data_IF_344202078506
#
_entry.id   IF_344202078506
#
_cell.length_a   1.000
_cell.length_b   1.000
_cell.length_c   1.000
_cell.angle_alpha   90.00
_cell.angle_beta   90.00
_cell.angle_gamma   90.00
#
_symmetry.space_group_name_H-M   'P 1'
#
loop_
_entity.id
_entity.type
_entity.pdbx_description
1 polymer ?
#
# COMPACT_ATOMS: atom_id res chain seq x y z
N UNK A 1 -2.84 74.67 -21.21
CA UNK A 1 -1.47 73.92 -21.19
C UNK A 1 -1.58 73.27 -19.79
N UNK A 2 -2.54 71.92 -19.74
CA UNK A 2 -2.00 71.33 -18.71
C UNK A 2 -2.53 69.47 -19.32
N UNK A 3 -1.44 68.74 -19.24
CA UNK A 3 -1.66 67.41 -20.15
C UNK A 3 -2.46 66.08 -19.61
N UNK A 4 -3.04 65.84 -20.72
CA UNK A 4 -3.60 64.37 -20.43
C UNK A 4 -2.54 63.36 -20.28
N UNK A 5 -2.50 62.42 -19.36
CA UNK A 5 -1.21 61.65 -19.34
C UNK A 5 -2.37 60.03 -19.34
N UNK A 6 -3.15 59.71 -20.11
CA UNK A 6 -3.73 58.42 -20.42
C UNK A 6 -2.16 57.69 -19.80
N UNK A 7 -2.53 57.01 -18.75
CA UNK A 7 -1.44 55.41 -18.30
C UNK A 7 -2.27 54.94 -18.99
N UNK A 8 -1.56 54.18 -19.94
CA UNK A 8 -1.91 52.51 -20.82
C UNK A 8 -1.31 51.65 -19.70
N UNK A 9 -2.16 51.26 -18.68
CA UNK A 9 -1.78 50.29 -18.01
C UNK A 9 -2.32 48.85 -19.01
N UNK A 10 -1.20 48.21 -18.88
CA UNK A 10 -1.26 47.06 -19.73
C UNK A 10 -1.95 45.55 -18.34
N UNK A 11 -3.26 45.94 -18.43
CA UNK A 11 -3.85 44.83 -17.81
C UNK A 11 -3.69 43.49 -18.03
N UNK A 12 -2.55 42.62 -17.63
CA UNK A 12 -2.43 41.70 -17.78
C UNK A 12 -3.73 40.85 -17.56
N UNK A 13 -4.37 40.43 -18.44
CA UNK A 13 -5.71 40.00 -18.53
C UNK A 13 -5.49 38.29 -17.40
N UNK A 14 -6.10 38.37 -16.45
CA UNK A 14 -6.40 36.74 -15.19
C UNK A 14 -6.86 36.44 -15.91
N UNK A 15 -6.00 35.48 -16.55
CA UNK A 15 -6.60 34.03 -17.64
C UNK A 15 -7.80 33.23 -16.68
N UNK A 16 -8.84 33.38 -17.38
CA UNK A 16 -9.97 32.87 -16.29
C UNK A 16 -9.66 31.51 -16.21
N UNK A 17 -9.00 30.94 -15.75
CA UNK A 17 -8.74 28.97 -16.04
C UNK A 17 -10.33 28.15 -15.80
N UNK A 18 -10.98 28.82 -15.17
CA UNK A 18 -12.21 28.04 -14.91
C UNK A 18 -13.32 27.96 -16.24
N UNK A 19 -13.11 28.28 -16.87
CA UNK A 19 -13.88 29.29 -18.57
C UNK A 19 -12.98 28.40 -19.63
N UNK A 20 -12.13 27.49 -18.94
CA UNK A 20 -10.92 26.58 -20.13
C UNK A 20 -12.31 25.44 -20.67
N UNK A 21 -12.77 25.30 -22.21
CA UNK A 21 -13.48 24.25 -22.43
C UNK A 21 -13.02 22.89 -22.06
N UNK A 22 -14.01 21.78 -22.15
CA UNK A 22 -13.91 20.39 -21.53
C UNK A 22 -13.37 19.80 -22.23
N UNK A 23 -12.67 19.79 -24.10
CA UNK A 23 -11.75 19.51 -24.90
C UNK A 23 -10.08 19.49 -23.88
N UNK A 24 -9.87 20.64 -24.04
CA UNK A 24 -8.12 21.14 -23.39
C UNK A 24 -8.48 21.24 -22.30
N UNK A 25 -9.37 20.63 -21.15
CA UNK A 25 -9.26 19.71 -19.63
C UNK A 25 -9.00 18.48 -19.45
N UNK A 26 -9.34 18.28 -20.68
CA UNK A 26 -9.52 16.04 -20.94
C UNK A 26 -8.01 15.99 -21.54
N UNK A 27 -7.42 17.15 -22.30
CA UNK A 27 -6.16 17.15 -22.75
C UNK A 27 -4.78 17.28 -21.71
N UNK A 28 -5.33 17.95 -21.00
CA UNK A 28 -4.29 18.33 -20.21
C UNK A 28 -4.51 17.30 -18.92
N UNK A 29 -5.49 16.60 -18.57
CA UNK A 29 -5.87 15.36 -18.04
C UNK A 29 -4.69 14.10 -18.14
N UNK A 30 -4.91 14.34 -19.65
CA UNK A 30 -4.36 12.91 -20.07
C UNK A 30 -3.12 13.22 -20.26
N UNK A 31 -1.94 14.16 -19.73
CA UNK A 31 -0.81 14.20 -20.14
C UNK A 31 -0.41 13.99 -18.34
N UNK A 32 -0.95 14.25 -17.66
CA UNK A 32 -0.92 14.08 -16.10
C UNK A 32 0.22 12.67 -15.84
N UNK A 33 1.19 12.60 -15.56
CA UNK A 33 2.23 11.62 -15.29
C UNK A 33 2.15 11.19 -13.63
N UNK A 34 2.14 12.57 -12.94
CA UNK A 34 2.71 12.67 -11.54
C UNK A 34 0.79 12.93 -10.52
N UNK A 35 0.92 12.26 -9.36
CA UNK A 35 -0.37 11.93 -8.62
C UNK A 35 -0.38 13.50 -8.45
N UNK A 36 0.80 14.11 -7.85
CA UNK A 36 0.96 15.44 -7.48
C UNK A 36 0.06 16.55 -8.44
N UNK A 37 0.50 16.26 -9.76
CA UNK A 37 -0.20 16.86 -10.49
C UNK A 37 -1.47 16.44 -10.55
N UNK A 38 -1.66 15.84 -10.33
CA UNK A 38 -3.56 14.94 -10.57
C UNK A 38 -4.40 16.01 -9.32
N UNK A 39 -3.94 15.84 -8.11
CA UNK A 39 -3.97 16.68 -7.11
C UNK A 39 -4.50 17.90 -7.18
N UNK A 40 -3.33 18.65 -7.63
CA UNK A 40 -3.16 20.14 -8.57
C UNK A 40 -4.45 20.46 -9.49
N UNK A 41 -4.31 19.41 -10.06
CA UNK A 41 -5.13 19.69 -11.21
C UNK A 41 -6.60 19.56 -10.60
N UNK A 42 -7.07 18.82 -9.63
CA UNK A 42 -8.65 18.32 -9.03
C UNK A 42 -8.72 19.56 -8.00
N UNK A 43 -7.74 20.57 -7.89
CA UNK A 43 -8.18 21.56 -6.54
C UNK A 43 -7.90 22.84 -7.29
N UNK A 44 -7.83 23.15 -8.43
CA UNK A 44 -8.00 24.10 -9.58
C UNK A 44 -9.09 25.40 -9.11
N UNK A 45 -10.65 24.13 -9.75
CA UNK A 45 -12.03 24.98 -9.29
C UNK A 45 -13.07 23.60 -9.96
N UNK A 46 -14.41 23.57 -9.66
CA UNK A 46 -15.45 22.90 -9.58
C UNK A 46 -14.97 22.10 -11.37
N UNK A 47 -14.90 22.95 -12.50
CA UNK A 47 -15.06 22.50 -13.62
C UNK A 47 -14.01 21.08 -14.19
N UNK A 48 -12.62 21.70 -13.35
CA UNK A 48 -11.42 20.86 -12.95
C UNK A 48 -11.67 19.32 -12.16
N UNK A 49 -12.20 19.62 -11.30
CA UNK A 49 -12.57 19.11 -10.46
C UNK A 49 -13.33 17.23 -11.08
N UNK A 50 -14.32 18.32 -11.96
CA UNK A 50 -15.36 17.41 -12.46
C UNK A 50 -14.69 16.28 -13.54
N UNK A 51 -14.14 16.81 -14.24
CA UNK A 51 -12.77 15.87 -14.81
C UNK A 51 -12.30 14.30 -14.12
N UNK A 52 -12.13 14.99 -13.11
CA UNK A 52 -11.12 13.68 -12.09
C UNK A 52 -12.32 12.77 -11.35
N UNK A 53 -13.78 13.61 -11.26
CA UNK A 53 -14.41 12.88 -10.06
C UNK A 53 -15.17 11.61 -10.59
N UNK A 54 -15.08 11.86 -12.12
CA UNK A 54 -15.61 10.13 -12.52
C UNK A 54 -14.65 8.96 -12.52
N UNK A 55 -13.60 9.15 -12.02
CA UNK A 55 -12.50 8.35 -11.64
C UNK A 55 -12.91 7.13 -11.16
N UNK A 56 -12.99 5.87 -11.87
CA UNK A 56 -12.48 4.66 -10.30
C UNK A 56 -11.20 4.32 -10.29
N UNK A 57 -11.61 3.56 -9.02
CA UNK A 57 -9.68 3.48 -8.47
C UNK A 57 -8.75 2.58 -9.28
N UNK A 58 -9.59 2.00 -10.07
CA UNK A 58 -8.60 1.48 -11.61
C UNK A 58 -8.05 2.43 -12.63
N UNK A 59 -8.65 3.78 -12.64
CA UNK A 59 -8.77 4.54 -13.60
C UNK A 59 -7.64 5.00 -12.64
N UNK A 60 -7.39 5.66 -11.82
CA UNK A 60 -6.00 5.87 -10.89
C UNK A 60 -4.52 5.26 -10.76
N UNK A 61 -5.06 3.91 -10.63
CA UNK A 61 -4.23 2.82 -10.57
C UNK A 61 -3.22 2.20 -12.16
N UNK A 62 -3.96 2.34 -13.05
CA UNK A 62 -3.32 2.41 -14.51
C UNK A 62 -2.88 3.51 -15.06
N UNK A 63 -2.65 4.65 -14.27
CA UNK A 63 -2.39 5.63 -14.91
C UNK A 63 -1.14 6.67 -14.14
N UNK A 64 -1.24 6.31 -12.57
CA UNK A 64 -0.21 7.02 -11.82
C UNK A 64 0.31 5.64 -10.65
N UNK A 65 1.69 6.03 -10.40
CA UNK A 65 2.40 5.41 -9.52
C UNK A 65 1.96 5.01 -8.49
N UNK A 66 2.01 4.11 -7.56
CA UNK A 66 1.68 4.51 -5.90
C UNK A 66 2.91 5.29 -5.24
N UNK A 67 1.68 5.71 -3.99
CA UNK A 67 3.12 6.43 -3.36
C UNK A 67 3.82 5.67 -2.67
N UNK A 68 4.82 6.28 -1.98
CA UNK A 68 5.73 5.98 -1.18
C UNK A 68 5.47 6.76 0.60
N UNK A 69 4.99 6.24 1.23
CA UNK A 69 4.73 6.83 2.77
C UNK A 69 6.02 6.44 3.30
N UNK A 70 6.21 7.18 4.02
CA UNK A 70 8.17 7.57 4.65
C UNK A 70 6.95 7.88 6.60
N UNK A 71 7.27 6.99 7.37
CA UNK A 71 7.08 7.08 8.77
C UNK A 71 7.61 8.52 9.20
N UNK A 72 7.23 9.39 9.86
CA UNK A 72 7.90 10.53 10.68
C UNK A 72 8.01 10.09 12.46
N UNK A 73 9.26 10.03 13.32
CA UNK A 73 9.31 9.74 14.57
C UNK A 73 9.64 11.24 14.94
N UNK A 74 9.71 11.79 15.84
CA UNK A 74 10.13 11.97 17.14
C UNK A 74 11.29 12.07 17.73
N UNK A 75 12.40 12.55 17.89
CA UNK A 75 13.60 12.39 19.17
C UNK A 75 13.35 11.25 19.93
N UNK A 76 12.18 11.14 20.70
CA UNK A 76 11.84 10.11 21.67
C UNK A 76 10.67 8.94 21.20
N UNK A 77 10.81 8.74 19.57
CA UNK A 77 10.64 7.46 19.44
C UNK A 77 9.11 7.35 19.08
N UNK A 78 8.57 8.61 19.16
CA UNK A 78 6.84 8.55 18.82
C UNK A 78 6.65 9.09 17.52
N UNK A 79 5.57 8.25 16.63
CA UNK A 79 5.14 8.93 15.22
C UNK A 79 4.60 10.27 15.52
N UNK A 80 5.16 11.06 14.48
CA UNK A 80 4.98 12.79 14.50
C UNK A 80 4.41 12.48 13.24
N UNK A 81 4.05 12.54 12.23
CA UNK A 81 3.90 12.44 10.80
C UNK A 81 3.76 11.54 9.71
N UNK A 82 3.83 12.17 8.74
CA UNK A 82 4.71 10.96 7.10
C UNK A 82 4.93 11.69 6.22
N UNK A 83 5.89 11.42 5.42
CA UNK A 83 6.09 12.15 4.01
C UNK A 83 5.73 11.28 3.26
N UNK A 84 5.15 11.96 1.92
CA UNK A 84 4.74 10.95 0.91
C UNK A 84 5.55 11.63 -0.57
N UNK A 85 6.05 10.39 -0.96
CA UNK A 85 7.24 10.30 -2.44
C UNK A 85 5.98 10.36 -3.01
N UNK A 86 5.80 10.57 -4.57
CA UNK A 86 5.51 10.55 -5.90
C UNK A 86 6.84 10.34 -6.61
N UNK A 87 7.04 8.56 -7.10
CA UNK A 87 7.74 8.23 -7.94
C UNK A 87 7.89 9.25 -9.21
N UNK A 88 6.99 9.53 -9.97
CA UNK A 88 7.05 9.93 -11.23
C UNK A 88 7.50 11.66 -10.62
N UNK A 89 7.31 12.62 -9.38
CA UNK A 89 7.83 13.52 -8.93
C UNK A 89 9.10 13.36 -7.59
N UNK A 90 10.21 12.71 -7.78
CA UNK A 90 10.73 12.50 -6.42
C UNK A 90 11.22 13.65 -5.29
N UNK A 91 11.40 14.71 -6.40
CA UNK A 91 11.95 16.07 -5.92
C UNK A 91 10.48 16.82 -5.16
N UNK A 92 9.89 16.49 -5.38
CA UNK A 92 8.67 16.50 -4.75
C UNK A 92 8.16 15.58 -3.26
N UNK A 93 7.82 16.59 -2.24
CA UNK A 93 7.29 15.64 -1.30
C UNK A 93 6.34 16.44 -0.10
N UNK A 94 5.70 16.12 0.44
CA UNK A 94 4.25 16.04 0.97
C UNK A 94 4.53 15.46 2.31
N UNK A 95 4.20 16.50 3.42
CA UNK A 95 4.53 15.98 5.14
C UNK A 95 2.83 16.40 5.45
N UNK A 96 2.51 14.87 6.10
CA UNK A 96 1.15 14.91 6.54
C UNK A 96 1.23 14.66 7.90
N UNK A 97 0.99 16.11 8.30
CA UNK A 97 1.42 15.94 10.35
C UNK A 97 0.08 15.62 10.57
N UNK A 98 -0.76 15.27 10.20
CA UNK A 98 -2.01 15.46 10.88
C UNK A 98 -2.50 14.27 12.11
N UNK A 99 -1.54 12.93 11.52
CA UNK A 99 -1.66 11.61 12.16
C UNK A 99 -0.65 12.44 13.92
N UNK A 100 -0.79 12.93 14.15
CA UNK A 100 -0.28 12.94 15.23
C UNK A 100 -1.13 14.39 16.63
N UNK A 101 -2.62 13.62 16.66
CA UNK A 101 -3.30 14.41 17.81
C UNK A 101 -3.31 14.09 19.25
N UNK A 102 -2.58 12.47 19.15
CA UNK A 102 -2.81 11.80 20.88
C UNK A 102 -1.15 11.24 21.25
N UNK A 103 -0.45 12.15 22.33
CA UNK A 103 0.14 11.67 22.68
C UNK A 103 0.57 10.44 23.55
N UNK A 104 0.12 9.38 23.04
CA UNK A 104 0.28 7.98 23.88
C UNK A 104 0.70 6.91 23.17
N UNK A 105 0.73 6.47 21.65
CA UNK A 105 0.81 5.38 21.11
C UNK A 105 2.90 5.73 20.43
N UNK A 106 3.77 5.28 20.80
CA UNK A 106 4.72 4.88 20.53
C UNK A 106 4.59 4.33 18.68
N UNK A 107 3.80 3.33 18.11
CA UNK A 107 3.47 2.73 17.15
C UNK A 107 2.78 3.47 16.18
N UNK A 108 3.75 3.63 15.09
CA UNK A 108 3.31 4.35 14.12
C UNK A 108 1.66 3.42 13.42
N UNK A 109 1.24 4.18 12.87
CA UNK A 109 -0.39 3.95 12.64
C UNK A 109 -0.13 2.62 11.54
N UNK A 110 -1.39 1.29 11.28
CA UNK A 110 -0.85 0.39 10.52
C UNK A 110 -1.88 1.11 9.15
N UNK A 111 -0.93 0.79 7.97
CA UNK A 111 -1.76 1.26 6.74
C UNK A 111 -2.30 0.32 6.65
N UNK A 112 -3.51 0.59 5.28
CA UNK A 112 -4.33 -0.35 4.67
C UNK A 112 -4.01 0.25 3.14
N UNK A 113 -4.31 -1.41 2.28
CA UNK A 113 -3.59 -1.24 0.80
C UNK A 113 -4.96 0.26 0.21
N UNK A 114 -5.11 1.14 0.95
CA UNK A 114 -5.76 2.16 0.20
C UNK A 114 -5.40 2.85 0.96
N UNK A 115 -4.79 3.60 0.95
CA UNK A 115 -3.74 4.53 1.64
C UNK A 115 -4.29 5.21 2.93
N UNK A 116 -5.47 4.54 3.55
CA UNK A 116 -5.70 4.73 4.67
C UNK A 116 -4.80 4.05 6.12
N UNK A 117 -5.11 5.16 6.95
CA UNK A 117 -4.37 5.12 8.62
C UNK A 117 -5.29 4.17 9.96
N UNK A 118 -5.09 2.86 10.13
CA UNK A 118 -5.85 2.09 11.49
C UNK A 118 -4.97 2.41 12.65
N UNK A 119 -5.63 3.15 13.78
CA UNK A 119 -4.63 3.60 14.76
C UNK A 119 -6.32 3.15 15.98
N UNK A 120 -5.69 2.24 16.70
CA UNK A 120 -5.83 1.53 17.73
C UNK A 120 -6.41 2.89 18.75
N UNK A 121 -7.85 2.72 19.36
CA UNK A 121 -8.09 4.08 20.17
C UNK A 121 -8.39 2.83 21.64
N UNK A 122 -8.01 3.96 22.75
CA UNK A 122 -8.66 3.14 23.81
C UNK A 122 -9.36 4.14 24.66
N UNK A 123 -10.35 3.77 24.16
CA UNK A 123 -11.57 4.52 25.09
C UNK A 123 -11.98 4.29 26.51
N UNK A 124 -11.68 4.72 27.42
CA UNK A 124 -12.28 4.10 28.64
C UNK A 124 -11.58 2.27 29.27
N UNK A 125 -10.34 2.22 28.23
CA UNK A 125 -10.12 1.14 28.73
C UNK A 125 -10.34 -0.12 27.32
N UNK A 126 -11.64 0.34 26.72
CA UNK A 126 -11.86 -0.58 25.96
C UNK A 126 -10.90 -0.61 24.69
N UNK A 127 -11.16 -1.60 23.56
CA UNK A 127 -10.44 -1.66 22.62
C UNK A 127 -11.74 -0.87 20.84
N UNK A 128 -10.82 -0.16 20.43
CA UNK A 128 -11.52 0.79 19.17
C UNK A 128 -10.72 1.09 17.98
N UNK A 129 -11.12 1.01 17.03
CA UNK A 129 -10.06 1.32 15.62
C UNK A 129 -10.83 2.83 14.95
N UNK A 130 -9.73 3.77 14.44
CA UNK A 130 -10.53 4.77 13.83
C UNK A 130 -9.50 4.41 12.42
N UNK A 131 -10.16 4.43 11.54
CA UNK A 131 -9.87 4.19 10.14
C UNK A 131 -9.58 5.93 9.60
N UNK A 132 -8.71 6.40 9.20
CA UNK A 132 -7.97 8.13 9.21
C UNK A 132 -7.75 7.86 7.32
N UNK A 133 -8.25 8.73 6.91
CA UNK A 133 -7.85 8.78 5.85
C UNK A 133 -6.58 10.36 5.56
N UNK A 134 -5.36 10.03 5.60
CA UNK A 134 -4.63 10.50 5.86
C UNK A 134 -4.72 12.53 5.00
N UNK A 135 -5.43 12.07 3.36
CA UNK A 135 -5.62 13.07 2.48
C UNK A 135 -6.75 13.93 2.40
N UNK A 136 -7.74 13.28 2.89
CA UNK A 136 -9.37 13.94 3.41
C UNK A 136 -9.50 14.38 4.67
N UNK A 137 -8.92 13.52 5.45
CA UNK A 137 -8.74 13.84 7.11
C UNK A 137 -9.87 13.26 7.77
N UNK A 138 -10.66 12.17 6.82
CA UNK A 138 -12.28 11.79 7.57
C UNK A 138 -11.61 10.45 8.09
N UNK A 139 -12.13 10.44 9.05
CA UNK A 139 -12.22 9.49 10.28
C UNK A 139 -13.26 8.96 10.77
N UNK A 140 -13.51 7.47 10.76
CA UNK A 140 -14.23 6.50 10.73
C UNK A 140 -13.93 5.89 11.89
N UNK A 141 -14.87 5.42 12.86
CA UNK A 141 -15.53 4.65 14.09
C UNK A 141 -15.26 3.35 13.87
N UNK A 142 -14.85 2.33 14.31
CA UNK A 142 -15.17 0.67 14.71
C UNK A 142 -15.95 0.92 15.50
N UNK A 143 -17.33 0.09 15.85
CA UNK A 143 -17.55 0.05 17.48
C UNK A 143 -16.34 -0.62 18.20
N UNK A 144 -16.59 -1.36 19.68
CA UNK A 144 -15.90 -1.62 20.29
C UNK A 144 -15.59 -2.93 20.02
N UNK A 145 -14.39 -3.20 20.02
CA UNK A 145 -14.10 -5.06 19.61
C UNK A 145 -14.87 -6.24 20.89
N UNK A 146 -15.36 -6.44 20.59
CA UNK A 146 -15.84 -8.09 21.77
C UNK A 146 -14.63 -8.43 22.48
N UNK A 147 -14.54 -8.04 23.67
CA UNK A 147 -13.65 -8.99 24.74
C UNK A 147 -13.75 -10.07 24.45
N UNK A 148 -12.62 -10.93 24.07
CA UNK A 148 -12.46 -12.20 23.70
C UNK A 148 -11.08 -12.53 24.87
N UNK A 149 -11.44 -13.35 25.73
CA UNK A 149 -10.92 -13.84 26.46
C UNK A 149 -8.96 -14.20 26.65
N UNK A 150 -8.07 -13.36 26.13
CA UNK A 150 -6.94 -13.40 25.91
C UNK A 150 -6.46 -12.25 26.12
N UNK A 151 -5.20 -11.67 26.91
CA UNK A 151 -4.49 -10.53 27.23
C UNK A 151 -4.19 -9.87 25.98
N UNK A 152 -5.14 -8.54 26.29
CA UNK A 152 -5.36 -7.56 25.36
C UNK A 152 -4.64 -6.21 24.60
N UNK A 153 -3.08 -6.97 25.16
CA UNK A 153 -2.45 -5.95 25.45
C UNK A 153 -0.97 -6.23 24.06
N UNK A 154 -1.49 -7.11 23.23
CA UNK A 154 -0.91 -7.18 22.09
C UNK A 154 -1.34 -7.38 20.82
N UNK A 155 -2.13 -6.41 20.69
CA UNK A 155 -3.02 -6.48 18.81
C UNK A 155 -1.64 -5.81 17.98
N UNK A 156 -1.24 -6.34 17.92
CA UNK A 156 -0.14 -6.46 16.52
C UNK A 156 -0.70 -7.42 15.95
N UNK A 157 -1.78 -6.69 15.06
CA UNK A 157 -2.53 -7.02 13.91
C UNK A 157 -1.33 -7.90 12.93
N UNK A 158 -1.71 -9.25 12.35
CA UNK A 158 -0.37 -9.60 11.58
C UNK A 158 -0.49 -9.51 10.38
N UNK A 159 -2.26 -9.49 10.15
CA UNK A 159 -2.82 -8.38 8.43
C UNK A 159 -4.03 -7.58 9.17
N UNK A 160 -4.24 -6.49 7.88
CA UNK A 160 -5.69 -5.69 7.83
C UNK A 160 -5.42 -5.12 6.82
N UNK A 161 -6.71 -5.35 6.27
CA UNK A 161 -7.24 -5.18 4.86
C UNK A 161 -8.46 -4.43 4.74
N UNK A 162 -8.24 -3.49 4.08
CA UNK A 162 -9.75 -2.89 3.72
C UNK A 162 -10.55 -3.32 2.46
N UNK A 163 -11.70 -3.47 2.71
CA UNK A 163 -12.43 -4.65 1.10
C UNK A 163 -13.69 -4.14 1.39
N UNK A 164 -14.00 -3.69 0.09
CA UNK A 164 -14.85 -2.99 0.13
C UNK A 164 -16.20 -2.72 1.20
N UNK A 165 -15.90 -1.60 2.24
CA UNK A 165 -15.94 -0.82 2.84
C UNK A 165 -16.16 -2.00 4.71
N UNK A 166 -15.15 -2.87 4.46
CA UNK A 166 -14.95 -3.65 5.74
C UNK A 166 -13.65 -3.62 6.04
N UNK A 167 -13.56 -3.69 7.38
CA UNK A 167 -12.38 -3.83 7.59
C UNK A 167 -12.21 -5.39 8.22
N UNK A 168 -10.50 -6.26 7.81
CA UNK A 168 -10.51 -7.33 8.48
C UNK A 168 -9.57 -7.43 8.96
N UNK A 169 -9.44 -8.19 10.84
CA UNK A 169 -8.45 -8.11 11.71
C UNK A 169 -7.96 -9.37 11.80
N UNK A 170 -7.08 -9.70 11.87
CA UNK A 170 -6.55 -11.27 11.68
C UNK A 170 -5.89 -11.10 12.85
N UNK A 171 -5.54 -11.94 13.82
CA UNK A 171 -5.27 -12.44 14.97
C UNK A 171 -4.13 -13.29 15.22
N UNK A 172 -3.53 -13.76 15.84
CA UNK A 172 -3.42 -15.24 16.07
C UNK A 172 -4.07 -16.40 16.30
N UNK A 173 -5.22 -16.05 16.86
CA UNK A 173 -5.96 -17.13 17.26
C UNK A 173 -8.17 -16.78 16.78
N UNK A 174 -8.37 -15.32 15.98
CA UNK A 174 -9.25 -14.78 15.78
C UNK A 174 -9.11 -13.81 14.96
N UNK A 175 -10.37 -14.12 13.68
CA UNK A 175 -10.93 -13.47 12.47
C UNK A 175 -11.74 -12.68 13.05
N UNK A 176 -11.57 -11.15 12.76
CA UNK A 176 -12.48 -10.42 13.03
C UNK A 176 -12.75 -9.19 12.14
N UNK A 177 -13.97 -9.48 11.17
CA UNK A 177 -14.55 -8.87 10.75
C UNK A 177 -15.73 -7.51 10.65
N UNK A 178 -15.45 -6.56 10.03
CA UNK A 178 -16.13 -5.17 10.18
C UNK A 178 -16.66 -5.14 9.26
N UNK A 179 -17.96 -4.49 8.74
CA UNK A 179 -18.57 -3.99 7.56
C UNK A 179 -18.55 -2.40 8.14
N UNK A 180 -17.77 -1.04 7.82
CA UNK A 180 -18.28 -0.04 7.70
C UNK A 180 -19.73 0.34 8.24
N UNK A 181 -20.00 1.07 8.96
CA UNK A 181 -21.78 1.76 9.38
C UNK A 181 -22.48 0.43 10.06
N UNK A 182 -21.18 -0.97 9.80
CA UNK A 182 -22.22 -1.83 11.37
C UNK A 182 -22.08 -1.70 11.91
N UNK A 183 -23.14 -1.91 13.37
CA UNK A 183 -22.93 -1.35 14.77
C UNK A 183 -22.06 -2.81 15.72
N UNK A 184 -21.45 -3.65 14.73
CA UNK A 184 -20.70 -4.47 16.16
C UNK A 184 -19.80 -5.33 14.94
N UNK A 185 -18.52 -6.42 15.58
CA UNK A 185 -17.65 -6.78 14.85
C UNK A 185 -18.20 -8.70 14.74
N UNK A 186 -18.56 -8.92 13.71
CA UNK A 186 -18.74 -10.33 13.49
C UNK A 186 -17.19 -11.31 14.15
N UNK A 187 -17.03 -11.77 14.69
CA UNK A 187 -15.81 -12.30 15.06
C UNK A 187 -15.79 -14.13 14.97
N UNK A 188 -14.65 -14.62 13.77
CA UNK A 188 -14.52 -16.01 13.45
C UNK A 188 -13.48 -16.75 14.45
N UNK A 189 -13.32 -17.93 14.84
CA UNK A 189 -12.56 -18.71 15.69
C UNK A 189 -12.08 -19.74 14.15
N UNK A 190 -11.13 -19.85 13.61
CA UNK A 190 -11.35 -20.92 12.69
C UNK A 190 -10.25 -22.42 13.31
N UNK A 191 -10.56 -23.35 13.08
CA UNK A 191 -9.97 -24.36 13.55
C UNK A 191 -8.55 -24.67 13.23
N UNK A 192 -8.05 -24.45 11.85
CA UNK A 192 -6.47 -24.09 11.19
C UNK A 192 -6.07 -22.87 11.48
N UNK A 193 -5.67 -22.48 12.46
CA UNK A 193 -5.18 -21.05 12.25
C UNK A 193 -4.08 -21.08 11.53
N UNK A 194 -3.81 -20.10 10.38
CA UNK A 194 -2.55 -19.57 9.50
C UNK A 194 -1.68 -19.04 10.88
N UNK A 195 -0.06 -20.18 10.87
CA UNK A 195 0.63 -19.77 11.90
C UNK A 195 1.78 -18.58 11.23
N UNK A 196 1.19 -17.06 11.62
CA UNK A 196 2.04 -15.93 11.82
C UNK A 196 2.41 -15.25 10.57
N UNK A 197 2.23 -13.74 10.01
CA UNK A 197 2.66 -13.42 9.12
C UNK A 197 1.28 -14.00 7.82
N UNK A 198 -0.06 -13.41 8.12
CA UNK A 198 -0.78 -13.41 6.76
C UNK A 198 -0.86 -12.36 6.10
N UNK A 199 -0.40 -12.64 4.85
CA UNK A 199 -0.61 -11.60 3.56
C UNK A 199 -1.70 -11.65 2.82
N UNK A 200 -3.00 -10.96 2.84
CA UNK A 200 -3.90 -11.06 2.46
C UNK A 200 -4.07 -9.95 0.82
N UNK A 201 -4.49 -10.80 -0.31
CA UNK A 201 -4.78 -10.32 -1.32
C UNK A 201 -6.21 -10.57 -2.02
N UNK A 202 -6.42 -9.56 -2.70
CA UNK A 202 -8.24 -10.11 -3.38
C UNK A 202 -7.01 -10.14 -4.96
N UNK A 203 -8.06 -11.02 -5.44
CA UNK A 203 -7.51 -11.10 -7.04
C UNK A 203 -8.72 -12.08 -7.73
N UNK A 204 -9.70 -10.99 -8.46
CA UNK A 204 -10.60 -11.22 -9.25
C UNK A 204 -11.98 -11.75 -8.34
N UNK A 205 -12.35 -10.54 -7.50
CA UNK A 205 -12.93 -10.93 -6.16
C UNK A 205 -12.94 -11.99 -5.34
N UNK A 206 -11.77 -12.86 -5.47
CA UNK A 206 -11.50 -13.57 -3.96
C UNK A 206 -10.19 -13.58 -3.66
N UNK A 207 -10.27 -14.17 -2.09
CA UNK A 207 -9.25 -13.76 -1.05
C UNK A 207 -8.47 -14.47 -0.80
N UNK A 208 -7.52 -14.42 -1.29
CA UNK A 208 -6.25 -15.48 -0.87
C UNK A 208 -5.36 -14.99 0.32
N UNK A 209 -5.35 -15.84 1.47
CA UNK A 209 -3.87 -15.25 2.63
C UNK A 209 -2.84 -16.19 2.67
N UNK A 210 -1.45 -16.08 2.82
CA UNK A 210 -0.65 -16.98 3.13
C UNK A 210 -0.19 -16.59 3.90
N UNK A 211 0.87 -17.79 4.63
CA UNK A 211 1.09 -17.61 5.98
C UNK A 211 2.65 -17.67 5.90
N UNK A 212 3.29 -17.61 6.92
CA UNK A 212 4.80 -18.08 6.98
C UNK A 212 5.56 -19.25 6.53
N UNK A 213 4.55 -20.29 6.40
CA UNK A 213 4.86 -21.65 5.42
C UNK A 213 4.53 -22.04 4.17
N UNK A 214 4.03 -20.49 3.64
CA UNK A 214 3.76 -20.41 1.95
C UNK A 214 2.64 -21.24 2.02
N UNK A 215 2.05 -21.57 2.68
CA UNK A 215 0.86 -22.40 2.73
C UNK A 215 -0.42 -21.10 2.09
N UNK A 216 -1.23 -21.47 1.33
CA UNK A 216 -2.10 -20.63 0.91
C UNK A 216 -3.63 -21.08 1.22
N UNK A 217 -4.32 -20.28 1.06
CA UNK A 217 -5.50 -20.18 1.70
C UNK A 217 -6.35 -19.36 0.93
N UNK A 218 -7.69 -20.02 0.11
CA UNK A 218 -8.61 -18.91 -0.05
C UNK A 218 -9.85 -18.51 1.20
N UNK A 219 -10.08 -17.38 1.02
CA UNK A 219 -11.17 -16.78 2.51
C UNK A 219 -12.24 -16.51 1.78
N UNK A 220 -13.19 -17.11 2.36
CA UNK A 220 -14.63 -16.57 2.07
C UNK A 220 -15.39 -16.41 3.10
N UNK A 221 -15.67 -14.66 3.28
CA UNK A 221 -16.42 -14.09 4.23
C UNK A 221 -18.20 -13.88 4.64
N UNK A 222 -18.66 -14.79 3.48
CA UNK A 222 -20.46 -14.38 3.17
C UNK A 222 -21.02 -15.99 2.56
N UNK A 223 -21.86 -15.98 3.59
CA UNK A 223 -22.31 -15.94 4.77
C UNK A 223 -21.55 -15.95 6.10
N UNK A 224 -20.13 -16.70 6.55
CA UNK A 224 -19.97 -17.02 7.76
C UNK A 224 -18.17 -17.02 7.13
N UNK A 225 -16.94 -17.02 7.62
CA UNK A 225 -15.80 -16.89 7.30
C UNK A 225 -15.38 -18.40 7.20
N UNK A 226 -15.51 -18.96 6.05
CA UNK A 226 -14.80 -19.83 5.26
C UNK A 226 -13.32 -19.72 5.36
N UNK A 227 -11.99 -20.49 5.48
CA UNK A 227 -11.12 -20.99 5.74
C UNK A 227 -10.52 -22.06 4.85
N UNK A 228 -10.51 -22.20 3.23
CA UNK A 228 -10.17 -23.07 2.42
C UNK A 228 -8.63 -23.44 2.31
N UNK A 229 -7.91 -24.52 2.68
CA UNK A 229 -6.28 -24.67 2.62
C UNK A 229 -6.43 -24.84 0.85
N UNK A 230 -5.42 -24.28 0.32
CA UNK A 230 -5.50 -24.67 -1.11
C UNK A 230 -4.24 -25.90 -1.19
N UNK A 231 -4.40 -27.13 -1.40
CA UNK A 231 -2.94 -27.90 -1.74
C UNK A 231 -1.89 -27.15 -3.13
N UNK A 232 -1.18 -26.29 -3.22
CA UNK A 232 -0.40 -26.04 -4.44
C UNK A 232 0.96 -26.50 -4.34
N UNK A 233 1.13 -27.06 -5.48
CA UNK A 233 2.53 -27.18 -5.60
C UNK A 233 3.47 -26.90 -6.19
N UNK A 234 4.74 -26.88 -6.35
CA UNK A 234 5.76 -26.24 -7.35
C UNK A 234 6.59 -25.22 -6.64
N UNK A 235 6.71 -24.80 -6.10
CA UNK A 235 7.70 -24.18 -5.33
C UNK A 235 9.23 -25.09 -4.78
N UNK A 236 8.74 -26.78 -3.75
CA UNK A 236 9.45 -27.21 -3.72
C UNK A 236 11.00 -27.63 -3.14
N UNK A 237 11.73 -26.74 -3.23
CA UNK A 237 13.08 -26.48 -3.04
C UNK A 237 13.39 -26.57 -1.68
N UNK A 238 12.76 -26.34 -0.63
CA UNK A 238 13.17 -26.47 0.73
C UNK A 238 13.86 -25.60 1.28
N UNK A 239 14.21 -23.92 0.21
CA UNK A 239 14.71 -23.26 0.56
C UNK A 239 13.69 -22.03 2.09
N UNK A 240 14.41 -21.62 2.92
CA UNK A 240 14.01 -20.59 3.74
C UNK A 240 13.46 -19.31 3.15
N UNK A 241 12.14 -18.87 2.89
CA UNK A 241 12.04 -17.45 2.59
C UNK A 241 12.14 -16.58 3.80
N UNK A 242 13.20 -15.11 3.46
CA UNK A 242 13.15 -14.82 4.59
C UNK A 242 12.29 -13.79 4.38
N UNK A 243 11.45 -13.00 3.52
CA UNK A 243 10.14 -11.86 3.23
C UNK A 243 9.17 -13.15 2.23
N UNK A 244 7.83 -13.12 2.44
CA UNK A 244 6.91 -13.78 1.31
C UNK A 244 6.05 -12.26 1.34
N UNK A 245 5.44 -11.96 -0.38
CA UNK A 245 4.77 -11.38 -0.73
C UNK A 245 3.44 -11.94 -1.53
N UNK A 246 2.82 -11.33 -1.31
CA UNK A 246 0.98 -11.87 -2.42
C UNK A 246 0.83 -10.16 -2.76
N UNK A 247 0.77 -10.68 -4.57
CA UNK A 247 0.39 -9.42 -5.05
C UNK A 247 -0.51 -9.77 -6.07
N UNK A 248 -1.70 -8.61 -6.33
CA UNK A 248 -2.32 -9.21 -7.46
C UNK A 248 -1.90 -8.53 -9.05
N UNK A 249 -1.95 -9.15 -9.53
CA UNK A 249 -0.95 -8.30 -11.02
C UNK A 249 -1.87 -8.60 -12.40
N UNK A 250 -2.95 -7.58 -12.65
CA UNK A 250 -3.59 -7.83 -13.70
C UNK A 250 -5.02 -8.75 -13.64
N UNK A 251 -4.95 -9.47 -11.84
CA UNK A 251 -6.15 -10.24 -12.05
C UNK A 251 -5.51 -11.59 -11.88
N UNK A 252 -3.75 -11.79 -11.60
CA UNK A 252 -3.16 -12.66 -11.77
C UNK A 252 -2.55 -13.25 -10.04
N UNK A 253 -2.96 -13.94 -9.28
CA UNK A 253 -1.79 -14.07 -7.97
C UNK A 253 -0.43 -14.16 -8.34
N UNK A 254 0.30 -13.56 -7.95
CA UNK A 254 1.43 -13.24 -7.93
C UNK A 254 2.30 -14.38 -6.07
N UNK A 255 3.02 -14.97 -5.95
CA UNK A 255 3.63 -14.68 -5.05
C UNK A 255 4.81 -14.31 -5.22
N UNK A 256 5.95 -13.71 -4.46
CA UNK A 256 6.71 -13.83 -4.42
C UNK A 256 7.69 -14.05 -3.19
N UNK A 257 8.84 -14.47 -3.24
CA UNK A 257 9.70 -14.55 -2.08
C UNK A 257 11.35 -14.32 -2.27
N UNK A 258 11.88 -13.52 -1.22
CA UNK A 258 13.08 -13.44 -0.86
C UNK A 258 14.03 -14.67 -0.11
N UNK A 259 14.89 -14.83 -1.01
CA UNK A 259 15.45 -16.33 -0.57
C UNK A 259 17.03 -16.02 -0.79
N UNK A 260 17.93 -17.07 0.10
CA UNK A 260 19.32 -17.03 0.06
C UNK A 260 19.56 -17.47 -1.48
N UNK A 261 20.77 -17.36 -1.37
CA UNK A 261 21.82 -17.64 -2.44
C UNK A 261 22.98 -18.03 -1.81
N UNK A 262 23.47 -18.89 -2.73
CA UNK A 262 24.64 -19.28 -2.40
C UNK A 262 26.13 -18.54 -2.07
N UNK A 263 25.84 -16.94 -1.99
CA UNK A 263 27.07 -16.12 -1.48
C UNK A 263 26.81 -15.70 -0.17
N UNK A 264 27.66 -15.48 0.46
CA UNK A 264 27.33 -15.30 1.62
C UNK A 264 26.93 -13.51 1.97
N UNK A 265 25.80 -13.38 2.36
CA UNK A 265 25.10 -12.05 2.50
C UNK A 265 24.37 -12.18 1.47
N UNK A 266 24.41 -12.98 0.54
CA UNK A 266 23.76 -12.88 -1.28
C UNK A 266 21.95 -13.32 -0.70
N UNK A 267 20.94 -12.18 -1.28
CA UNK A 267 19.40 -12.53 -1.52
C UNK A 267 19.45 -12.57 -3.00
N UNK A 268 18.35 -13.17 -3.33
CA UNK A 268 17.47 -13.53 -4.66
C UNK A 268 15.84 -12.74 -4.69
N UNK A 269 15.52 -12.33 -5.34
CA UNK A 269 14.02 -12.43 -5.44
C UNK A 269 13.31 -13.17 -6.08
N UNK A 270 12.62 -13.82 -5.79
CA UNK A 270 12.16 -15.17 -6.98
C UNK A 270 10.78 -14.28 -6.92
N UNK A 271 9.74 -15.09 -7.89
CA UNK A 271 8.12 -14.83 -8.10
C UNK A 271 7.54 -16.04 -9.11
N UNK A 272 6.31 -16.40 -8.85
CA UNK A 272 5.46 -17.51 -8.57
C UNK A 272 4.46 -17.23 -9.24
N UNK A 273 4.10 -17.44 -10.24
CA UNK A 273 1.81 -17.49 -10.90
C UNK A 273 1.38 -18.31 -10.21
N UNK A 274 0.23 -17.97 -10.11
CA UNK A 274 -0.91 -19.49 -9.73
C UNK A 274 -1.15 -19.76 -10.55
N UNK A 275 -1.40 -20.72 -10.99
CA UNK A 275 -1.82 -21.94 -11.96
C UNK A 275 -2.96 -22.73 -11.62
N UNK A 276 -4.39 -22.58 -11.91
CA UNK A 276 -5.10 -23.31 -10.98
C UNK A 276 -5.83 -24.60 -12.23
N UNK A 277 -5.19 -24.50 -14.33
CA UNK A 277 -5.81 -24.57 -14.84
C UNK A 277 -6.09 -25.98 -15.35
N UNK A 278 -4.33 -26.76 -14.63
CA UNK A 278 -4.68 -28.14 -14.14
C UNK A 278 -5.51 -28.86 -13.08
N UNK A 279 -5.58 -30.22 -12.98
CA UNK A 279 -6.55 -30.41 -11.94
C UNK A 279 -5.68 -30.11 -10.77
N UNK A 280 -4.80 -30.19 -10.50
CA UNK A 280 -3.34 -29.68 -9.45
C UNK A 280 -3.25 -28.32 -9.46
N UNK A 281 -3.51 -27.16 -8.72
CA UNK A 281 -3.29 -25.95 -8.47
C UNK A 281 -1.62 -25.92 -8.29
N UNK A 282 -0.87 -24.69 -9.14
CA UNK A 282 1.02 -25.07 -9.17
C UNK A 282 1.10 -23.46 -8.92
N UNK A 283 2.33 -23.37 -8.24
CA UNK A 283 3.21 -22.25 -8.62
C UNK A 283 4.03 -22.69 -9.55
N UNK A 284 4.17 -21.29 -11.08
CA UNK A 284 5.48 -21.61 -12.00
C UNK A 284 5.86 -20.44 -11.96
N UNK A 285 6.89 -20.92 -11.67
CA UNK A 285 8.04 -19.68 -11.61
C UNK A 285 8.24 -18.77 -12.77
N UNK A 286 8.49 -17.64 -12.22
CA UNK A 286 8.22 -16.60 -13.73
C UNK A 286 9.43 -15.66 -13.50
N UNK A 287 10.52 -15.64 -14.58
CA UNK A 287 11.44 -14.61 -14.66
C UNK A 287 11.42 -13.26 -15.56
N UNK A 288 10.24 -12.86 -15.68
CA UNK A 288 9.64 -12.15 -16.82
C UNK A 288 8.64 -11.05 -16.43
N UNK A 289 8.50 -9.87 -15.99
CA UNK A 289 7.28 -9.53 -15.19
C UNK A 289 6.19 -8.62 -16.78
N UNK A 290 6.98 -8.65 -17.82
CA UNK A 290 6.95 -7.98 -18.95
C UNK A 290 6.19 -6.70 -18.62
N UNK A 291 5.36 -6.13 -18.86
CA UNK A 291 5.01 -4.96 -18.90
C UNK A 291 4.49 -4.18 -17.77
N UNK A 292 5.07 -4.87 -16.53
CA UNK A 292 4.40 -4.94 -15.43
C UNK A 292 5.75 -3.91 -14.37
N UNK A 293 5.15 -3.22 -13.36
CA UNK A 293 6.30 -2.86 -12.32
C UNK A 293 5.64 -3.46 -11.13
N UNK A 294 6.33 -4.17 -10.03
CA UNK A 294 5.79 -4.59 -8.54
C UNK A 294 6.61 -3.64 -7.43
N UNK A 295 5.53 -3.22 -6.80
CA UNK A 295 6.14 -2.42 -5.55
C UNK A 295 5.75 -3.26 -4.07
N UNK A 296 6.85 -2.84 -3.84
CA UNK A 296 7.13 -3.70 -2.13
C UNK A 296 7.65 -3.13 -1.24
N UNK A 297 6.95 -3.75 -0.37
CA UNK A 297 7.78 -2.39 0.90
C UNK A 297 8.40 -3.07 2.01
N UNK A 298 9.54 -2.65 2.80
CA UNK A 298 10.50 -3.32 3.25
C UNK A 298 9.68 -4.49 4.33
N UNK A 299 8.78 -3.81 5.19
CA UNK A 299 7.71 -4.56 5.93
C UNK A 299 6.79 -5.25 5.03
N UNK A 300 6.63 -6.45 5.60
CA UNK A 300 5.50 -7.68 4.85
C UNK A 300 4.13 -7.50 5.23
N UNK A 301 4.04 -6.67 5.73
CA UNK A 301 2.29 -6.32 6.69
C UNK A 301 1.27 -5.74 5.78
N UNK A 302 1.94 -5.36 4.39
CA UNK A 302 1.23 -4.78 3.23
C UNK A 302 1.11 -5.83 2.22
N UNK A 303 -0.11 -6.72 1.56
CA UNK A 303 0.37 -7.06 -0.18
C UNK A 303 1.19 -5.89 -0.85
N UNK A 304 1.66 -6.79 -1.89
CA UNK A 304 1.90 -5.73 -2.88
C UNK A 304 1.34 -5.13 -4.04
N UNK A 305 1.93 -3.75 -4.52
CA UNK A 305 0.97 -3.79 -5.65
C UNK A 305 1.90 -3.88 -7.24
N UNK A 306 0.75 -3.81 -7.95
CA UNK A 306 1.17 -3.72 -9.59
C UNK A 306 0.45 -2.95 -10.48
N UNK A 307 1.11 -2.41 -11.32
CA UNK A 307 1.31 -1.14 -11.77
C UNK A 307 1.86 -1.58 -13.51
N UNK A 308 0.81 -1.79 -14.05
CA UNK A 308 0.98 -2.28 -15.61
C UNK A 308 1.79 -0.54 -16.45
N UNK A 309 2.48 -1.05 -17.22
CA UNK A 309 3.09 0.29 -18.20
C UNK A 309 3.11 1.47 -17.53
N UNK A 310 4.71 1.21 -16.78
CA UNK A 310 5.20 1.81 -15.68
C UNK A 310 5.80 3.35 -16.54
N UNK A 311 6.23 3.25 -17.73
CA UNK A 311 6.65 4.36 -18.84
C UNK A 311 5.82 5.34 -18.63
N UNK A 312 4.52 5.23 -18.79
CA UNK A 312 3.54 6.09 -18.80
C UNK A 312 3.59 7.43 -17.77
N UNK A 313 4.64 7.15 -16.63
CA UNK A 313 5.21 7.96 -15.23
C UNK A 313 6.53 8.27 -15.29
N UNK A 314 7.24 7.86 -16.55
CA UNK A 314 8.70 7.61 -16.47
C UNK A 314 9.30 6.47 -15.72
N UNK A 315 8.38 5.64 -15.42
CA UNK A 315 8.86 4.45 -14.36
C UNK A 315 9.66 3.50 -15.48
N UNK A 316 9.67 2.81 -14.91
CA UNK A 316 10.33 0.87 -15.63
C UNK A 316 9.67 -0.31 -15.17
N UNK A 317 8.93 -0.69 -16.72
CA UNK A 317 8.68 -2.04 -16.49
C UNK A 317 9.83 -3.63 -16.01
N UNK A 318 9.48 -4.19 -16.04
CA UNK A 318 10.32 -5.88 -15.54
C UNK A 318 11.21 -5.59 -14.24
N UNK A 319 10.80 -5.17 -13.40
CA UNK A 319 11.16 -4.81 -12.36
C UNK A 319 10.20 -4.78 -11.00
N UNK A 320 10.79 -4.67 -9.70
CA UNK A 320 10.55 -4.70 -8.06
C UNK A 320 10.93 -3.11 -7.87
N UNK A 321 10.33 -2.08 -7.92
CA UNK A 321 10.27 -0.91 -6.02
C UNK A 321 10.16 -1.73 -5.64
N UNK A 322 11.35 -1.79 -4.51
CA UNK A 322 11.41 -2.22 -3.20
C UNK A 322 11.99 -1.00 -2.31
N UNK A 323 11.03 -0.94 -1.76
CA UNK A 323 11.12 0.60 -0.60
C UNK A 323 11.80 0.32 0.67
N UNK A 324 13.21 0.75 0.46
CA UNK A 324 14.38 0.91 1.61
C UNK A 324 13.36 1.13 2.87
N UNK A 325 14.11 0.37 3.81
CA UNK A 325 14.17 0.91 5.19
C UNK A 325 14.21 2.05 6.53
N UNK A 326 14.37 3.31 5.51
CA UNK A 326 14.65 4.63 5.71
C UNK A 326 15.14 5.30 5.42
N UNK A 327 16.01 4.82 4.21
CA UNK A 327 16.87 5.75 3.84
C UNK A 327 16.23 6.82 2.79
N UNK A 328 16.81 8.73 3.39
CA UNK A 328 16.06 9.44 2.65
C UNK A 328 16.82 9.69 1.41
N UNK A 329 17.67 9.31 1.22
CA UNK A 329 18.22 9.42 -0.05
C UNK A 329 18.41 8.48 -1.45
N UNK A 330 17.68 6.78 -0.54
CA UNK A 330 17.40 6.23 -1.72
C UNK A 330 15.97 5.56 -1.25
N UNK A 331 14.97 6.19 -0.86
CA UNK A 331 13.65 6.07 -0.37
C UNK A 331 13.31 4.65 -1.52
N UNK A 332 13.88 3.86 -2.44
CA UNK A 332 13.25 2.51 -3.19
C UNK A 332 14.63 2.18 -4.11
N UNK A 333 15.06 1.33 -4.72
CA UNK A 333 15.53 0.60 -5.15
C UNK A 333 14.98 -0.31 -6.12
N UNK A 334 15.16 -0.34 -7.55
CA UNK A 334 14.74 -1.25 -8.43
C UNK A 334 15.51 -2.18 -8.57
N UNK A 335 15.14 -3.53 -8.74
CA UNK A 335 15.51 -4.93 -8.25
C UNK A 335 14.89 -5.54 -9.44
N UNK A 336 15.34 -6.79 -10.39
CA UNK A 336 15.24 -7.82 -11.14
C UNK A 336 14.67 -8.72 -10.90
N UNK A 337 13.87 -9.41 -11.25
CA UNK A 337 13.92 -11.03 -10.54
C UNK A 337 14.93 -11.49 -10.97
N UNK A 338 15.32 -12.63 -9.91
CA UNK A 338 16.61 -13.19 -10.23
C UNK A 338 17.68 -12.21 -10.05
N UNK A 339 18.00 -11.55 -9.55
CA UNK A 339 19.19 -10.18 -9.20
C UNK A 339 19.42 -11.05 -7.79
N UNK A 340 20.74 -10.85 -7.97
CA UNK A 340 21.49 -11.11 -6.59
C UNK A 340 21.49 -9.52 -6.01
N UNK A 341 21.00 -10.06 -4.48
CA UNK A 341 21.13 -8.75 -3.78
C UNK A 341 22.31 -8.83 -2.49
N UNK A 342 23.29 -8.11 -2.69
CA UNK A 342 24.46 -8.12 -1.62
C UNK A 342 23.27 -7.07 -0.84
N UNK A 343 23.25 -7.86 0.51
CA UNK A 343 22.99 -7.11 2.28
C UNK A 343 24.41 -6.89 3.17
N UNK A 344 25.33 -7.15 2.72
CA UNK A 344 26.35 -5.91 3.45
C UNK A 344 26.78 -4.98 2.74
N UNK A 345 25.78 -4.61 1.74
CA UNK A 345 26.23 -3.00 1.33
C UNK A 345 25.10 -2.31 1.35
N UNK A 346 25.86 -0.99 2.07
CA UNK A 346 25.21 -0.28 2.79
C UNK A 346 23.86 0.48 1.96
N UNK A 347 24.14 0.55 0.19
CA UNK A 347 23.39 1.00 -0.42
C UNK A 347 22.25 0.06 -0.79
N UNK A 348 22.39 -1.43 -0.03
CA UNK A 348 21.48 -2.14 -0.18
C UNK A 348 19.99 -2.01 0.14
N UNK A 349 18.98 -2.18 -0.54
CA UNK A 349 17.41 -2.04 -0.09
C UNK A 349 17.34 -2.94 1.42
N UNK A 350 18.16 -3.90 1.27
CA UNK A 350 17.75 -5.16 2.60
C UNK A 350 19.22 -4.63 3.74
N UNK A 351 19.98 -4.11 3.68
CA UNK A 351 21.08 -3.13 4.68
C UNK A 351 20.33 -3.54 5.84
N UNK A 352 21.34 -4.25 6.70
CA UNK A 352 20.82 -4.69 7.87
C UNK A 352 21.47 -3.84 9.14
N UNK A 353 21.36 -2.32 8.75
CA UNK A 353 21.79 -1.64 9.10
C UNK A 353 21.19 -1.39 10.82
N UNK A 354 21.60 -0.69 11.63
CA UNK A 354 21.19 -0.30 12.95
C UNK A 354 19.52 -0.26 13.09
N UNK A 355 18.93 -0.93 13.54
CA UNK A 355 17.46 -1.44 13.98
C UNK A 355 17.11 0.48 14.38
N UNK A 356 17.73 1.48 15.23
CA UNK A 356 17.11 2.62 15.48
C UNK A 356 17.09 3.35 14.87
N UNK A 357 17.55 3.39 13.47
CA UNK A 357 17.41 4.03 12.58
C UNK A 357 16.22 4.00 11.30
N UNK A 358 15.64 3.03 11.30
CA UNK A 358 14.96 2.37 10.42
C UNK A 358 13.31 2.81 10.45
N UNK A 359 12.89 3.53 9.79
CA UNK A 359 11.96 3.83 9.16
C UNK A 359 10.66 3.28 8.91
N UNK A 360 9.65 3.36 9.26
CA UNK A 360 8.30 2.39 8.59
C UNK A 360 8.17 3.03 7.08
N UNK A 361 7.65 2.21 5.86
CA UNK A 361 8.14 2.53 4.69
C UNK A 361 7.30 2.01 4.23
N UNK A 362 5.85 2.33 2.91
CA UNK A 362 4.86 1.84 2.56
C UNK A 362 4.06 2.17 1.84
N UNK A 363 4.15 1.26 0.40
CA UNK A 363 3.32 1.75 -0.59
C UNK A 363 2.12 2.06 -0.43
N UNK A 364 1.01 2.81 -1.47
CA UNK A 364 0.14 2.93 -1.42
C UNK A 364 -0.74 3.50 -2.45
N UNK A 365 -1.94 3.67 -2.75
CA UNK A 365 -3.16 4.82 -3.50
C UNK A 365 -3.51 5.34 -2.48
N UNK A 366 -3.98 6.44 -2.70
CA UNK A 366 -4.81 7.52 -1.90
C UNK A 366 -6.24 7.14 -2.33
N UNK A 367 -7.12 6.68 -1.21
CA UNK A 367 -8.33 6.60 -1.24
C UNK A 367 -9.02 8.15 -1.22
N UNK A 368 -9.99 8.34 -2.60
CA UNK A 368 -10.81 9.06 -2.23
C UNK A 368 -12.11 9.12 -1.78
#
# INVERSE_FOLDING_TARGET
>A
MTTASTANRHRLHQRNWSELPDGPLHTIFTCLCSFVDFISFSSVCRSWRAVTSSLSPSDITSRFPPLLLIASYTREGRASGCRVLDPASPSFSCSLDRISNNRASANFPILTNHGRFLRPVRPAGNHQHVILNPFTGEEIYSPIIPKGDTSINRFHPTHLSFIDSALLLITNYDVFHWRVGSPSWSCHSPKIHPTGGEIVVIVKDKMYAMDSAERLFELELSPQLHLRHLAVDGIGDGRFSFKIFLVDCGGELLFLRLVPTERIMGMQLEAFRLDLSINQATWVKIENLGNWAIFLGYWTELPGLAVENPERWGGRSNCVYFATNGNVDWPWVMIKLGEEIDTSDPESPLFNGNPRQRVKTSWVYPGF
#
